data_IF_527067679120
#
_entry.id   IF_527067679120
#
_cell.length_a   1.000
_cell.length_b   1.000
_cell.length_c   1.000
_cell.angle_alpha   90.00
_cell.angle_beta   90.00
_cell.angle_gamma   90.00
#
_symmetry.space_group_name_H-M   'P 1'
#
loop_
_entity.id
_entity.type
_entity.pdbx_description
1 polymer ?
#
# COMPACT_ATOMS: atom_id res chain seq x y z
N UNK A 1 -26.63 -53.83 -14.47
CA UNK A 1 -26.40 -52.83 -15.45
C UNK A 1 -26.25 -52.07 -13.67
N UNK A 2 -25.22 -51.47 -14.19
CA UNK A 2 -24.58 -50.65 -12.88
C UNK A 2 -25.15 -49.07 -13.31
N UNK A 3 -25.89 -48.17 -12.50
CA UNK A 3 -26.89 -47.06 -13.09
C UNK A 3 -25.66 -46.07 -13.59
N UNK A 4 -25.62 -45.22 -14.31
CA UNK A 4 -24.81 -44.34 -14.80
C UNK A 4 -24.61 -43.47 -13.27
N UNK A 5 -25.34 -42.93 -12.29
CA UNK A 5 -25.23 -42.31 -11.57
C UNK A 5 -23.94 -43.02 -10.26
N UNK A 6 -23.42 -44.55 -10.40
CA UNK A 6 -23.10 -45.35 -9.66
C UNK A 6 -21.47 -45.35 -9.82
N UNK A 7 -21.25 -44.80 -11.51
CA UNK A 7 -20.25 -44.46 -11.98
C UNK A 7 -19.68 -43.04 -11.62
N UNK A 8 -20.12 -42.36 -12.72
CA UNK A 8 -20.18 -40.71 -11.32
C UNK A 8 -20.16 -40.93 -10.87
N UNK A 9 -20.77 -41.27 -9.56
CA UNK A 9 -20.15 -40.80 -7.75
C UNK A 9 -18.63 -41.52 -7.48
N UNK A 10 -18.04 -42.58 -8.26
CA UNK A 10 -17.30 -43.63 -7.87
C UNK A 10 -16.04 -42.62 -8.33
N UNK A 11 -16.44 -41.80 -9.60
CA UNK A 11 -15.45 -40.92 -10.52
C UNK A 11 -15.18 -39.53 -10.03
N UNK A 12 -16.30 -39.42 -9.37
CA UNK A 12 -16.67 -38.09 -8.66
C UNK A 12 -15.29 -38.22 -6.90
N UNK A 13 -15.45 -39.37 -6.53
CA UNK A 13 -14.81 -39.52 -4.54
C UNK A 13 -12.98 -39.46 -5.12
N UNK A 14 -13.02 -40.44 -6.36
CA UNK A 14 -11.88 -41.11 -6.35
C UNK A 14 -11.00 -39.22 -6.82
N UNK A 15 -11.54 -38.32 -7.91
CA UNK A 15 -10.86 -37.13 -7.97
C UNK A 15 -11.30 -36.16 -6.50
N UNK A 16 -12.07 -36.27 -5.81
CA UNK A 16 -12.40 -35.49 -4.43
C UNK A 16 -11.11 -36.28 -3.67
N UNK A 17 -10.19 -37.64 -3.57
CA UNK A 17 -9.18 -37.99 -3.02
C UNK A 17 -7.90 -37.18 -3.61
N UNK A 18 -8.05 -37.03 -4.80
CA UNK A 18 -7.07 -36.79 -5.64
C UNK A 18 -6.50 -35.42 -5.68
N UNK A 19 -7.93 -35.00 -5.41
CA UNK A 19 -7.60 -32.87 -5.74
C UNK A 19 -7.40 -32.72 -3.53
N UNK A 20 -7.91 -33.95 -2.78
CA UNK A 20 -7.43 -33.22 -1.22
C UNK A 20 -5.95 -33.67 -1.10
N UNK A 21 -5.42 -35.11 -1.79
CA UNK A 21 -4.34 -35.19 -1.76
C UNK A 21 -3.13 -34.08 -2.36
N UNK A 22 -3.15 -33.73 -3.32
CA UNK A 22 -2.65 -32.40 -3.83
C UNK A 22 -3.01 -31.32 -3.11
N UNK A 23 -3.91 -30.89 -2.73
CA UNK A 23 -3.91 -29.96 -1.31
C UNK A 23 -3.40 -29.51 -0.48
N UNK A 24 -3.01 -31.19 0.31
CA UNK A 24 -2.49 -31.26 1.88
C UNK A 24 -1.07 -31.25 1.32
N UNK A 25 -0.88 -31.39 0.16
CA UNK A 25 0.93 -31.52 -0.64
C UNK A 25 1.18 -30.38 -0.59
N UNK A 26 0.40 -29.37 -1.39
CA UNK A 26 0.72 -27.88 -1.88
C UNK A 26 0.56 -26.98 0.14
N UNK A 27 -0.42 -27.19 0.74
CA UNK A 27 -0.69 -27.25 1.72
C UNK A 27 0.52 -27.45 3.07
N UNK A 28 1.41 -28.58 2.61
CA UNK A 28 2.21 -28.38 3.73
C UNK A 28 3.95 -28.31 2.82
N UNK A 29 4.23 -28.73 1.87
CA UNK A 29 5.41 -28.67 0.99
C UNK A 29 5.61 -27.20 -0.14
N UNK A 30 4.65 -26.55 -0.54
CA UNK A 30 4.46 -25.11 -0.98
C UNK A 30 3.93 -24.39 0.04
N UNK A 31 3.92 -24.15 0.91
CA UNK A 31 3.25 -22.93 1.95
C UNK A 31 4.59 -22.05 2.05
N UNK A 32 5.95 -22.20 1.56
CA UNK A 32 7.16 -20.92 1.91
C UNK A 32 6.57 -20.31 0.72
N UNK A 33 6.34 -21.19 -0.67
CA UNK A 33 6.22 -20.59 -1.90
C UNK A 33 4.99 -19.32 -2.28
N UNK A 34 3.68 -20.25 -1.22
CA UNK A 34 2.33 -19.25 -1.18
C UNK A 34 2.58 -18.09 -0.52
N UNK A 35 3.14 -18.53 0.65
CA UNK A 35 3.24 -17.41 1.25
C UNK A 35 4.36 -16.15 0.62
N UNK A 36 5.45 -16.72 0.07
CA UNK A 36 6.65 -15.58 -1.15
C UNK A 36 5.73 -14.88 -1.74
N UNK A 37 4.13 -15.20 -2.57
CA UNK A 37 3.96 -14.55 -3.32
C UNK A 37 2.85 -14.01 -2.87
N UNK A 38 2.10 -14.53 -1.48
CA UNK A 38 1.55 -13.39 -0.86
C UNK A 38 2.68 -11.75 -0.36
N UNK A 39 3.59 -12.21 0.33
CA UNK A 39 4.68 -11.63 0.51
C UNK A 39 5.06 -10.28 -0.29
N UNK A 40 5.24 -10.94 -1.86
CA UNK A 40 5.84 -10.02 -3.16
C UNK A 40 4.24 -9.31 -3.46
N UNK A 41 2.85 -9.66 -3.37
CA UNK A 41 1.87 -8.78 -3.58
C UNK A 41 1.60 -7.70 -2.64
N UNK A 42 2.04 -8.06 -1.67
CA UNK A 42 1.92 -6.92 -0.18
C UNK A 42 3.29 -5.97 -0.59
N UNK A 43 4.43 -6.44 -0.43
CA UNK A 43 5.23 -5.53 -1.11
C UNK A 43 5.12 -4.29 -2.21
N UNK A 44 4.57 -4.87 -3.31
CA UNK A 44 3.78 -4.43 -4.56
C UNK A 44 3.15 -3.14 -4.30
N UNK A 45 1.79 -3.87 -3.81
CA UNK A 45 1.13 -3.08 -3.58
C UNK A 45 1.23 -2.10 -2.63
N UNK A 46 2.54 -1.74 -1.36
CA UNK A 46 3.24 -0.92 -1.15
C UNK A 46 3.82 0.12 -1.66
N UNK A 47 4.57 -0.59 -2.76
CA UNK A 47 5.29 0.23 -3.80
C UNK A 47 4.27 1.02 -4.79
N UNK A 48 3.13 0.67 -4.89
CA UNK A 48 2.10 1.52 -5.59
C UNK A 48 2.06 2.45 -5.04
N UNK A 49 1.51 2.05 -3.88
CA UNK A 49 1.02 3.49 -2.62
C UNK A 49 2.18 4.27 -2.87
N UNK A 50 3.53 4.31 -2.36
CA UNK A 50 4.79 4.89 -2.18
C UNK A 50 4.75 5.64 -3.91
N UNK A 51 4.74 4.74 -4.63
CA UNK A 51 4.71 5.93 -5.90
C UNK A 51 3.41 6.45 -6.10
N UNK A 52 2.36 6.57 -6.04
CA UNK A 52 0.87 6.88 -5.98
C UNK A 52 1.20 8.50 -4.82
N UNK A 53 1.99 8.39 -3.91
CA UNK A 53 2.37 9.51 -3.05
C UNK A 53 3.52 10.35 -3.37
N UNK A 54 4.18 9.78 -4.18
CA UNK A 54 5.44 10.58 -4.87
C UNK A 54 5.35 11.95 -6.01
N UNK A 55 3.65 11.06 -6.91
CA UNK A 55 3.01 11.60 -7.51
C UNK A 55 2.11 12.94 -6.83
N UNK A 56 1.28 12.73 -6.15
CA UNK A 56 0.35 13.99 -5.34
C UNK A 56 1.84 15.10 -4.52
N UNK A 57 2.91 14.56 -4.07
CA UNK A 57 3.76 15.49 -3.54
C UNK A 57 4.38 16.33 -5.28
N UNK A 58 4.81 15.87 -6.28
CA UNK A 58 4.94 16.38 -7.20
C UNK A 58 3.57 17.51 -7.54
N UNK A 59 2.91 17.19 -7.71
CA UNK A 59 1.08 18.07 -8.00
C UNK A 59 1.42 18.70 -7.00
N UNK A 60 1.47 18.63 -5.16
CA UNK A 60 1.66 19.40 -4.76
C UNK A 60 2.96 20.96 -4.43
N UNK A 61 4.18 20.50 -5.16
CA UNK A 61 4.86 21.49 -5.64
C UNK A 61 4.49 22.36 -6.46
N UNK A 62 3.54 22.14 -7.72
CA UNK A 62 3.17 23.29 -8.59
C UNK A 62 2.16 24.18 -8.06
N UNK A 63 1.42 24.09 -6.63
CA UNK A 63 1.12 24.94 -5.87
C UNK A 63 1.61 26.09 -5.09
N UNK A 64 1.15 27.05 -4.91
CA UNK A 64 1.94 28.24 -3.94
C UNK A 64 1.08 28.35 -2.77
N UNK A 65 1.41 28.11 -1.67
CA UNK A 65 0.56 28.14 -0.02
C UNK A 65 0.63 29.51 0.36
N UNK A 66 1.19 30.31 -0.30
CA UNK A 66 1.41 32.35 -0.10
C UNK A 66 -0.13 32.50 -0.96
N UNK A 67 -0.48 31.69 -1.86
CA UNK A 67 -2.01 32.53 -2.46
C UNK A 67 -2.91 31.65 -2.11
N UNK A 68 -3.77 32.79 -1.34
CA UNK A 68 -5.38 32.33 -0.74
C UNK A 68 -6.20 31.33 -1.76
N UNK A 69 -5.96 30.82 -3.00
CA UNK A 69 -6.86 30.18 -4.28
C UNK A 69 -6.34 29.02 -4.07
N UNK A 70 -4.57 29.05 -4.81
CA UNK A 70 -4.19 28.06 -4.38
C UNK A 70 -3.54 26.82 -3.42
N UNK A 71 -4.05 28.08 -2.14
CA UNK A 71 -3.70 27.02 -0.70
C UNK A 71 -5.10 26.56 -0.54
N UNK A 72 -5.97 26.58 -0.63
CA UNK A 72 -7.09 25.60 -0.83
C UNK A 72 -6.87 24.27 -1.53
N UNK A 73 -6.24 24.36 -2.74
CA UNK A 73 -5.51 23.01 -3.23
C UNK A 73 -4.34 22.19 -2.56
N UNK A 74 -3.20 23.07 -2.77
CA UNK A 74 -2.54 22.38 -1.20
C UNK A 74 -3.34 21.44 -0.01
N UNK A 75 -4.00 22.30 0.76
CA UNK A 75 -5.37 21.67 1.72
C UNK A 75 -5.98 20.23 1.22
N UNK A 76 -6.50 20.41 -0.04
CA UNK A 76 -7.31 19.53 -0.74
C UNK A 76 -6.26 17.56 -0.90
N UNK A 77 -4.64 18.58 -1.98
CA UNK A 77 -4.00 17.68 -1.74
C UNK A 77 -3.10 17.25 -0.56
N UNK A 78 -3.46 17.81 0.26
CA UNK A 78 -2.94 17.15 1.82
C UNK A 78 -4.09 16.40 2.44
N UNK A 79 -5.22 16.55 2.25
CA UNK A 79 -6.56 15.69 2.56
C UNK A 79 -6.49 14.24 1.91
N UNK A 80 -5.70 14.18 0.76
CA UNK A 80 -5.57 12.84 -0.36
C UNK A 80 -4.58 12.03 0.60
N UNK A 81 -3.29 13.25 0.81
CA UNK A 81 -1.91 12.05 1.05
C UNK A 81 -2.18 11.75 2.43
N UNK A 82 -2.90 12.12 3.46
CA UNK A 82 -3.33 12.29 4.98
C UNK A 82 -4.54 10.88 4.76
N UNK A 83 -5.44 11.00 3.71
CA UNK A 83 -6.50 9.50 3.84
C UNK A 83 -5.26 8.19 2.96
N UNK A 84 -4.81 8.45 1.98
CA UNK A 84 -4.12 7.31 1.67
C UNK A 84 -2.84 6.80 2.85
N UNK A 85 -2.41 7.86 3.50
CA UNK A 85 -1.12 7.69 4.36
C UNK A 85 -1.94 6.61 6.30
N UNK A 86 -2.56 7.30 6.17
CA UNK A 86 -3.84 6.70 7.46
C UNK A 86 -4.57 5.27 6.82
N UNK A 87 -4.87 5.13 5.74
CA UNK A 87 -5.70 3.87 5.12
C UNK A 87 -4.52 2.97 5.08
N UNK A 88 -3.04 3.14 5.39
CA UNK A 88 -2.65 1.99 4.88
C UNK A 88 -1.31 1.83 6.04
N UNK A 89 -1.76 1.08 6.79
CA UNK A 89 -0.68 0.27 8.35
C UNK A 89 0.36 0.54 8.43
N UNK A 90 1.29 0.07 7.25
CA UNK A 90 2.63 0.53 6.96
C UNK A 90 2.82 1.63 7.33
N UNK A 91 2.17 2.47 5.92
CA UNK A 91 2.51 3.92 5.91
C UNK A 91 2.04 4.84 7.19
N UNK A 92 1.21 4.59 8.25
CA UNK A 92 0.76 5.02 9.60
C UNK A 92 1.94 4.90 10.65
N UNK A 93 2.10 3.97 10.47
CA UNK A 93 3.26 3.55 11.39
C UNK A 93 4.17 4.38 11.03
N UNK A 94 5.29 4.51 9.81
CA UNK A 94 6.61 5.04 9.57
C UNK A 94 6.29 6.28 8.76
N UNK A 95 5.11 7.27 8.93
CA UNK A 95 4.80 8.70 8.75
C UNK A 95 4.26 8.87 9.90
N UNK A 96 4.19 8.63 11.03
CA UNK A 96 3.07 8.50 12.21
C UNK A 96 3.24 10.85 11.87
N UNK A 97 4.37 11.00 12.64
CA UNK A 97 5.51 12.69 12.87
C UNK A 97 4.81 13.78 11.54
N UNK A 98 4.61 12.78 10.34
CA UNK A 98 4.39 13.87 9.23
C UNK A 98 2.81 13.69 8.92
N UNK A 99 2.08 12.71 9.45
CA UNK A 99 0.70 12.93 9.49
C UNK A 99 0.02 13.83 10.34
N UNK A 100 0.59 13.91 11.28
CA UNK A 100 0.45 15.11 12.53
C UNK A 100 0.48 16.52 12.40
N UNK A 101 1.66 16.80 11.55
CA UNK A 101 1.90 18.00 11.14
C UNK A 101 1.01 18.35 9.57
N UNK A 102 0.71 16.88 8.90
CA UNK A 102 -0.54 17.31 7.54
C UNK A 102 -2.05 17.90 8.74
N UNK A 103 -1.90 17.02 9.88
CA UNK A 103 -3.17 17.42 10.37
C UNK A 103 -3.25 18.77 10.86
N UNK A 104 -2.16 19.48 11.47
CA UNK A 104 -1.89 20.49 11.87
C UNK A 104 -2.28 21.33 10.86
N UNK A 105 -1.58 21.64 9.47
CA UNK A 105 -1.95 22.19 8.60
C UNK A 105 -3.17 22.21 8.13
N UNK A 106 -4.09 21.14 8.18
CA UNK A 106 -5.57 21.04 7.52
C UNK A 106 -6.15 21.64 8.36
N UNK A 107 -6.10 21.66 9.93
CA UNK A 107 -7.28 21.88 10.74
C UNK A 107 -6.69 23.60 11.24
N UNK A 108 -5.70 23.98 10.52
CA UNK A 108 -5.25 25.03 10.55
C UNK A 108 -4.46 26.01 9.38
N UNK A 109 -5.22 25.90 8.46
CA UNK A 109 -4.69 26.26 7.27
C UNK A 109 -3.85 27.82 6.91
N UNK A 110 -4.75 28.41 8.06
CA UNK A 110 -4.03 29.96 8.46
C UNK A 110 -2.28 29.94 8.52
N UNK A 111 -1.93 28.72 8.98
CA UNK A 111 -0.44 28.27 9.60
C UNK A 111 0.41 28.11 8.47
N UNK A 112 -0.38 27.36 7.50
CA UNK A 112 0.72 26.63 6.64
C UNK A 112 1.03 28.32 5.43
N UNK A 113 2.38 28.38 5.39
CA UNK A 113 2.84 29.10 4.10
C UNK A 113 3.61 28.34 3.25
N UNK A 114 3.94 28.90 2.17
CA UNK A 114 5.25 28.69 1.17
C UNK A 114 5.97 27.99 2.27
N UNK A 115 7.11 28.78 2.84
CA UNK A 115 8.25 27.85 3.44
C UNK A 115 7.87 26.49 4.60
N UNK A 116 6.76 26.85 5.05
CA UNK A 116 6.15 25.35 5.87
C UNK A 116 6.15 24.04 4.87
N UNK A 117 5.25 25.03 3.44
CA UNK A 117 4.89 23.86 2.68
C UNK A 117 5.99 23.30 2.26
N UNK A 118 7.02 24.31 1.75
CA UNK A 118 8.40 23.32 1.31
C UNK A 118 9.35 22.73 2.43
N UNK A 119 9.42 22.57 3.82
CA UNK A 119 10.07 21.99 4.40
C UNK A 119 8.78 20.66 4.51
N UNK A 120 7.66 20.55 4.96
CA UNK A 120 6.72 19.51 4.74
C UNK A 120 7.00 18.92 3.18
N UNK A 121 6.84 19.31 2.25
CA UNK A 121 7.12 18.41 0.84
C UNK A 121 8.62 17.47 0.85
N UNK A 122 9.69 18.27 1.43
CA UNK A 122 10.97 17.41 1.57
C UNK A 122 10.91 16.41 2.67
N UNK A 123 10.48 16.69 3.58
CA UNK A 123 10.48 15.79 4.74
C UNK A 123 9.74 14.42 4.49
N UNK A 124 8.34 14.79 3.81
CA UNK A 124 7.91 13.48 2.86
C UNK A 124 8.32 12.78 2.02
N UNK A 125 9.31 13.36 1.34
CA UNK A 125 9.58 13.07 0.17
C UNK A 125 10.92 12.19 0.51
N UNK A 126 11.67 12.92 1.24
CA UNK A 126 12.67 11.90 1.83
C UNK A 126 12.29 10.00 2.75
N UNK A 127 11.12 10.62 3.46
CA UNK A 127 10.71 9.83 4.13
C UNK A 127 10.37 8.39 3.37
N UNK A 128 9.41 8.88 2.13
CA UNK A 128 8.82 7.71 1.10
C UNK A 128 9.99 7.40 0.46
N UNK A 129 11.47 7.71 0.29
CA UNK A 129 12.40 7.30 -0.55
C UNK A 129 12.73 6.37 0.41
N UNK A 130 13.44 6.60 1.49
CA UNK A 130 13.79 5.90 2.90
C UNK A 130 12.83 4.66 2.92
N UNK A 131 11.28 4.40 2.84
CA UNK A 131 10.30 3.53 2.82
C UNK A 131 10.89 2.97 1.50
N UNK A 132 10.52 3.49 0.00
CA UNK A 132 11.06 2.81 -0.98
C UNK A 132 11.98 1.79 -0.98
N UNK A 133 13.36 2.17 -0.14
CA UNK A 133 14.67 1.80 -0.30
C UNK A 133 14.25 0.41 0.52
N UNK A 134 13.86 0.48 1.56
CA UNK A 134 13.19 -0.36 2.62
C UNK A 134 12.48 -1.60 2.13
N UNK A 135 11.44 -0.92 1.26
CA UNK A 135 10.67 -1.59 0.20
C UNK A 135 11.12 -2.63 -0.79
N UNK A 136 12.18 -2.14 -1.39
CA UNK A 136 13.12 -2.75 -2.30
C UNK A 136 13.85 -3.55 -1.82
N UNK A 137 14.73 -3.41 -0.61
CA UNK A 137 16.15 -4.35 0.14
C UNK A 137 14.83 -5.81 0.80
N UNK A 138 13.07 -5.55 0.87
CA UNK A 138 12.66 -6.77 1.04
C UNK A 138 12.66 -7.61 0.29
N UNK A 139 12.24 -6.88 -0.91
CA UNK A 139 11.86 -7.63 -2.18
C UNK A 139 13.22 -8.55 -2.86
N UNK A 140 14.51 -7.54 -2.43
CA UNK A 140 15.84 -8.48 -3.29
C UNK A 140 16.64 -9.18 -2.42
N UNK A 141 16.53 -9.38 -0.74
CA UNK A 141 16.94 -9.86 0.33
C UNK A 141 16.36 -11.40 0.00
N UNK A 142 16.40 -12.16 -0.97
CA UNK A 142 15.37 -13.65 -1.04
C UNK A 142 16.25 -14.12 -1.65
#
# INVERSE_FOLDING_TARGET
MLQSGEIVSLIADIFTIVASGIAIYLFLFQRSKISNAFNLLLNYSTQLTLSELKSKLDRLNHFNASDSTQKIEVINILHEIQGQTTGNDFLKENLKNIILKIEGFIDKPKSLNEPKKRSLVHELRESIRNLDFDSYNKIIKK
#
